data_IF_678849272039
#
_entry.id   IF_678849272039
#
_cell.length_a   1.000
_cell.length_b   1.000
_cell.length_c   1.000
_cell.angle_alpha   90.00
_cell.angle_beta   90.00
_cell.angle_gamma   90.00
#
_symmetry.space_group_name_H-M   'P 1'
#
loop_
_entity.id
_entity.type
_entity.pdbx_description
1 polymer ?
#
# COMPACT_ATOMS: atom_id res chain seq x y z
N UNK A 1 10.72 49.61 27.86
CA UNK A 1 11.26 49.23 26.49
C UNK A 1 11.00 47.51 26.42
N UNK A 2 10.43 47.19 27.63
CA UNK A 2 9.91 45.56 27.90
C UNK A 2 8.76 44.94 26.99
N UNK A 3 8.26 45.61 26.51
CA UNK A 3 6.67 44.85 25.98
C UNK A 3 6.65 44.56 24.12
N UNK A 4 7.63 44.40 23.78
CA UNK A 4 7.14 44.23 22.01
C UNK A 4 8.20 42.83 21.55
N UNK A 5 8.73 42.11 22.77
CA UNK A 5 9.38 41.11 22.30
C UNK A 5 8.08 39.82 23.03
N UNK A 6 7.12 39.82 22.83
CA UNK A 6 6.46 38.72 23.14
C UNK A 6 5.06 37.77 22.02
N UNK A 7 5.45 38.77 20.91
CA UNK A 7 4.55 38.55 20.03
C UNK A 7 5.16 37.47 18.67
N UNK A 8 6.29 37.05 19.28
CA UNK A 8 6.76 36.81 17.79
C UNK A 8 6.89 35.81 17.79
N UNK A 9 6.84 34.78 18.68
CA UNK A 9 7.21 33.21 19.21
C UNK A 9 5.39 32.80 18.94
N UNK A 10 4.07 32.91 18.11
CA UNK A 10 3.12 32.52 18.02
C UNK A 10 2.74 31.58 16.63
N UNK A 11 3.72 32.15 15.71
CA UNK A 11 3.27 31.61 14.38
C UNK A 11 4.15 30.65 13.48
N UNK A 12 4.92 29.35 14.56
CA UNK A 12 5.58 28.54 14.11
C UNK A 12 5.00 27.36 13.88
N UNK A 13 3.75 27.28 14.04
CA UNK A 13 2.70 26.29 14.80
C UNK A 13 1.55 25.37 13.62
N UNK A 14 1.65 25.63 12.35
CA UNK A 14 0.49 25.26 11.94
C UNK A 14 0.83 24.24 10.25
N UNK A 15 2.49 24.16 10.11
CA UNK A 15 2.47 22.58 9.05
C UNK A 15 2.28 21.55 9.21
N UNK A 16 0.82 21.53 8.99
CA UNK A 16 0.06 20.41 8.85
C UNK A 16 0.41 19.58 7.54
N UNK A 17 1.19 18.60 7.94
CA UNK A 17 1.38 17.70 6.93
C UNK A 17 0.34 17.46 6.02
N UNK A 18 -0.56 17.66 4.90
CA UNK A 18 -1.51 16.80 4.10
C UNK A 18 -0.68 15.34 4.04
N UNK A 19 -0.89 14.67 5.10
CA UNK A 19 -1.01 13.12 4.48
C UNK A 19 -1.96 12.71 3.68
N UNK A 20 -1.63 12.93 2.14
CA UNK A 20 -2.15 12.01 1.37
C UNK A 20 -2.56 10.61 1.67
N UNK A 21 -3.73 10.30 2.44
CA UNK A 21 -4.26 9.28 3.07
C UNK A 21 -4.40 8.60 1.20
N UNK A 22 -3.76 7.48 1.48
CA UNK A 22 -3.96 6.42 0.74
C UNK A 22 -5.29 5.56 1.24
N UNK A 23 -5.75 5.03 0.10
CA UNK A 23 -7.26 4.50 0.81
C UNK A 23 -6.34 2.98 0.26
N UNK A 24 -6.72 2.44 2.00
CA UNK A 24 -6.38 1.12 2.25
C UNK A 24 -7.80 -0.09 2.87
N UNK A 25 -7.46 -1.12 2.02
CA UNK A 25 -8.69 -1.76 2.44
C UNK A 25 -8.32 -2.89 2.95
N UNK A 26 -8.55 -3.41 4.61
CA UNK A 26 -8.59 -4.45 5.38
C UNK A 26 -9.44 -5.22 5.87
N UNK A 27 -9.38 -6.75 6.16
CA UNK A 27 -10.11 -7.46 6.66
C UNK A 27 -9.00 -8.79 7.31
N UNK A 28 -10.21 -8.46 8.34
CA UNK A 28 -9.03 -9.75 9.27
C UNK A 28 -10.63 -10.94 9.56
N UNK A 29 -10.48 -12.06 9.78
CA UNK A 29 -11.26 -12.99 10.36
C UNK A 29 -11.89 -12.49 11.80
N UNK A 30 -12.56 -12.62 12.15
CA UNK A 30 -12.91 -12.75 13.92
C UNK A 30 -12.46 -14.24 14.43
N UNK A 31 -12.03 -15.08 13.82
CA UNK A 31 -11.81 -16.22 14.27
C UNK A 31 -10.12 -16.54 14.41
N UNK A 32 -9.79 -15.39 14.09
CA UNK A 32 -7.84 -15.92 13.60
C UNK A 32 -7.89 -15.56 15.24
N UNK A 33 -6.65 -15.93 16.34
CA UNK A 33 -5.85 -15.57 17.14
C UNK A 33 -5.18 -15.14 16.94
N UNK A 34 -4.36 -13.88 16.53
CA UNK A 34 -3.43 -13.45 15.87
C UNK A 34 -2.09 -13.43 17.37
N UNK A 35 -2.57 -12.96 18.73
CA UNK A 35 -1.26 -13.24 19.52
C UNK A 35 -0.76 -14.96 19.69
N UNK A 36 -1.63 -15.91 18.84
CA UNK A 36 -1.00 -17.00 18.93
C UNK A 36 0.25 -16.96 18.03
N UNK A 37 -0.19 -17.25 16.64
CA UNK A 37 0.98 -16.45 15.44
C UNK A 37 2.10 -16.34 15.70
N UNK A 38 3.26 -17.57 15.66
CA UNK A 38 4.79 -16.64 15.65
C UNK A 38 5.71 -17.23 14.54
N UNK A 39 5.41 -18.00 13.77
CA UNK A 39 5.81 -18.49 12.48
C UNK A 39 5.09 -17.96 11.22
N UNK A 40 5.77 -17.71 10.12
CA UNK A 40 5.43 -17.31 8.75
C UNK A 40 5.65 -18.20 7.57
N UNK A 41 5.41 -18.30 6.62
CA UNK A 41 6.56 -18.70 5.59
C UNK A 41 5.35 -18.02 4.21
N UNK A 42 6.58 -17.80 2.79
CA UNK A 42 5.90 -17.31 1.50
C UNK A 42 4.70 -18.71 1.13
N UNK A 43 3.82 -18.84 0.59
CA UNK A 43 2.84 -19.95 -0.76
C UNK A 43 2.97 -19.04 -1.34
N UNK A 44 3.28 -20.24 -2.64
CA UNK A 44 3.36 -19.99 -4.22
C UNK A 44 1.84 -19.69 -4.56
N UNK A 45 2.04 -18.39 -5.53
CA UNK A 45 1.10 -17.50 -5.86
C UNK A 45 0.99 -19.09 -7.22
N UNK A 46 -0.23 -19.26 -7.57
CA UNK A 46 -0.91 -19.99 -8.39
C UNK A 46 -1.05 -19.37 -9.78
N UNK A 47 -0.26 -18.00 -9.94
CA UNK A 47 -0.58 -16.94 -11.09
C UNK A 47 0.29 -16.26 -11.27
N UNK A 48 1.95 -16.39 -11.31
CA UNK A 48 3.10 -15.63 -10.76
C UNK A 48 3.00 -14.12 -12.00
N UNK A 49 2.27 -14.42 -13.07
CA UNK A 49 1.75 -13.80 -14.08
C UNK A 49 1.11 -12.48 -13.82
N UNK A 50 0.79 -12.35 -12.84
CA UNK A 50 -0.22 -11.22 -12.15
C UNK A 50 0.43 -9.91 -11.86
N UNK A 51 1.45 -10.46 -11.13
CA UNK A 51 2.45 -9.24 -10.86
C UNK A 51 3.23 -8.32 -11.75
N UNK A 52 3.10 -7.49 -12.75
CA UNK A 52 3.34 -7.12 -13.98
C UNK A 52 4.80 -7.00 -13.86
N UNK A 53 5.60 -6.89 -12.29
CA UNK A 53 7.01 -5.90 -12.24
C UNK A 53 6.98 -6.56 -10.78
N UNK A 54 8.62 -7.41 -11.22
CA UNK A 54 8.95 -8.41 -10.26
C UNK A 54 9.69 -7.85 -8.87
N UNK A 55 10.18 -6.22 -9.81
CA UNK A 55 10.90 -5.54 -9.08
C UNK A 55 9.90 -4.63 -7.77
N UNK A 56 9.12 -4.63 -7.96
CA UNK A 56 7.76 -4.07 -7.22
C UNK A 56 7.72 -4.89 -6.21
N UNK A 57 7.40 -6.08 -7.15
CA UNK A 57 6.92 -7.46 -6.23
C UNK A 57 7.65 -7.58 -4.97
N UNK A 58 9.25 -7.82 -5.37
CA UNK A 58 10.32 -7.87 -4.48
C UNK A 58 9.93 -6.99 -3.36
N UNK A 59 10.13 -6.19 -3.67
CA UNK A 59 9.82 -4.32 -2.46
C UNK A 59 8.71 -4.72 -2.16
N UNK A 60 7.90 -5.03 -2.21
CA UNK A 60 6.56 -5.61 -1.49
C UNK A 60 7.12 -6.53 -0.31
N UNK A 61 7.68 -8.00 -0.78
CA UNK A 61 8.18 -8.97 0.03
C UNK A 61 9.35 -8.50 0.99
N UNK A 62 9.73 -7.93 0.63
CA UNK A 62 10.88 -7.35 1.50
C UNK A 62 9.95 -6.31 2.73
N UNK A 63 9.64 -5.21 1.90
CA UNK A 63 8.59 -4.53 3.41
C UNK A 63 7.43 -5.87 3.95
N UNK A 64 7.20 -6.37 3.59
CA UNK A 64 6.16 -7.49 4.11
C UNK A 64 6.76 -8.07 4.96
N UNK A 65 8.21 -8.73 4.80
CA UNK A 65 9.19 -9.17 6.07
C UNK A 65 9.53 -7.94 6.91
N UNK A 66 9.77 -7.06 6.87
CA UNK A 66 10.02 -5.95 7.90
C UNK A 66 8.99 -6.12 9.00
N UNK A 67 7.47 -5.80 8.23
CA UNK A 67 6.56 -5.18 8.99
C UNK A 67 6.33 -6.68 9.72
N UNK A 68 6.09 -8.02 9.32
CA UNK A 68 6.02 -9.30 10.15
C UNK A 68 6.73 -9.75 11.24
N UNK A 69 8.09 -9.27 10.30
CA UNK A 69 8.91 -9.18 11.90
C UNK A 69 9.00 -8.43 12.97
N UNK A 70 8.31 -7.12 12.70
CA UNK A 70 8.44 -5.97 13.72
C UNK A 70 7.42 -6.40 14.52
N UNK A 71 6.97 -7.43 14.10
CA UNK A 71 5.37 -8.07 14.78
C UNK A 71 5.55 -9.12 15.68
N UNK A 72 6.91 -9.28 15.66
CA UNK A 72 7.12 -10.43 16.20
C UNK A 72 7.08 -11.54 15.91
N UNK A 73 6.92 -12.20 14.25
CA UNK A 73 6.60 -13.22 13.36
C UNK A 73 7.94 -13.77 13.07
N UNK A 74 8.49 -14.69 13.06
CA UNK A 74 9.85 -15.19 12.47
C UNK A 74 9.38 -15.99 11.09
N UNK A 75 10.20 -15.75 10.41
CA UNK A 75 10.14 -16.36 8.74
C UNK A 75 10.90 -17.76 8.97
N UNK A 76 10.19 -18.40 8.22
CA UNK A 76 10.51 -19.72 8.28
C UNK A 76 10.19 -21.01 6.97
N UNK A 77 10.54 -21.93 6.30
CA UNK A 77 10.22 -22.57 5.06
C UNK A 77 8.88 -23.31 4.97
N UNK A 78 8.23 -23.13 4.35
CA UNK A 78 6.80 -23.60 4.35
C UNK A 78 6.94 -24.98 4.43
N UNK A 79 7.94 -26.26 4.47
CA UNK A 79 7.93 -27.07 4.89
C UNK A 79 8.20 -27.72 6.47
N UNK A 80 8.32 -26.56 7.53
CA UNK A 80 9.07 -26.34 8.76
C UNK A 80 7.26 -26.16 9.65
N UNK A 81 6.17 -26.35 8.82
CA UNK A 81 4.89 -26.31 9.53
C UNK A 81 4.11 -24.86 10.13
N UNK A 82 4.70 -23.47 9.50
CA UNK A 82 4.40 -22.40 9.67
C UNK A 82 2.85 -22.39 10.32
N UNK A 83 2.83 -21.04 11.02
CA UNK A 83 1.61 -20.90 11.42
C UNK A 83 0.73 -20.41 10.08
N UNK A 84 1.45 -19.37 9.76
CA UNK A 84 1.00 -18.43 8.56
C UNK A 84 1.65 -19.09 7.86
N UNK A 85 0.53 -18.65 6.30
CA UNK A 85 1.23 -18.75 5.22
C UNK A 85 0.75 -17.00 4.41
N UNK A 86 1.44 -16.55 3.90
CA UNK A 86 1.81 -15.26 3.04
C UNK A 86 1.92 -15.17 1.88
N UNK A 87 0.61 -14.85 0.76
CA UNK A 87 0.73 -15.05 -0.70
C UNK A 87 0.25 -13.40 -1.39
N UNK A 88 1.51 -13.22 -1.95
CA UNK A 88 0.66 -11.55 -2.82
C UNK A 88 0.33 -12.49 -3.69
N UNK A 89 -0.39 -11.23 -4.29
CA UNK A 89 -1.01 -11.58 -5.92
C UNK A 89 -1.71 -10.10 -6.44
N UNK A 90 -1.55 -9.46 -7.23
CA UNK A 90 -1.75 -8.18 -7.76
C UNK A 90 -2.04 -7.94 -9.11
N UNK A 91 -2.48 -7.39 -10.00
CA UNK A 91 -2.43 -6.68 -11.07
C UNK A 91 -2.17 -4.98 -11.53
N UNK A 92 -1.93 -5.12 -12.60
CA UNK A 92 -1.97 -3.10 -13.50
C UNK A 92 -3.28 -3.96 -14.64
N UNK A 93 -3.71 -2.52 -14.17
CA UNK A 93 -4.36 -1.91 -14.97
C UNK A 93 -4.48 -0.54 -15.54
N UNK A 94 -4.56 -0.51 -17.23
CA UNK A 94 -4.31 1.10 -17.50
C UNK A 94 -6.14 1.70 -17.42
N UNK A 95 -5.68 2.87 -16.72
CA UNK A 95 -7.16 3.57 -16.69
C UNK A 95 -6.91 4.74 -17.63
N UNK A 96 -8.03 5.03 -18.64
CA UNK A 96 -7.38 6.51 -19.32
C UNK A 96 -8.72 7.61 -18.39
N UNK A 97 -8.26 8.14 -18.05
CA UNK A 97 -8.61 9.71 -17.98
C UNK A 97 -8.92 11.10 -18.65
N UNK A 98 -9.71 11.65 -18.84
CA UNK A 98 -10.07 12.30 -19.95
C UNK A 98 -10.57 13.63 -19.20
N UNK A 99 -9.03 14.45 -19.44
CA UNK A 99 -9.17 15.99 -18.69
C UNK A 99 -9.67 17.28 -19.66
N UNK A 100 -10.83 17.14 -19.07
CA UNK A 100 -11.08 18.87 -20.48
C UNK A 100 -10.23 20.00 -19.72
N UNK A 101 -9.70 20.52 -20.58
CA UNK A 101 -9.50 21.49 -20.25
C UNK A 101 -9.66 22.89 -21.05
N UNK A 102 -10.07 24.35 -20.60
CA UNK A 102 -10.36 25.55 -21.70
C UNK A 102 -12.15 25.57 -22.02
N UNK A 103 -13.12 25.77 -20.93
CA UNK A 103 -14.48 26.51 -20.86
C UNK A 103 -14.52 27.43 -20.12
N UNK A 104 -13.62 28.43 -19.44
CA UNK A 104 -13.94 29.71 -19.23
C UNK A 104 -13.35 30.64 -19.40
N UNK A 105 -13.97 31.54 -21.11
CA UNK A 105 -13.23 32.64 -21.17
C UNK A 105 -14.17 33.09 -22.08
N UNK A 106 -14.71 34.30 -22.65
CA UNK A 106 -15.68 34.97 -23.30
C UNK A 106 -14.77 34.63 -24.74
N UNK A 107 -14.46 33.86 -25.91
CA UNK A 107 -13.71 34.27 -26.64
C UNK A 107 -13.20 32.63 -27.26
N UNK A 108 -14.06 32.45 -28.22
CA UNK A 108 -13.98 31.11 -29.05
C UNK A 108 -12.70 30.44 -28.89
N UNK A 109 -11.94 29.80 -28.19
CA UNK A 109 -11.22 28.61 -28.65
C UNK A 109 -11.71 27.53 -28.13
N UNK A 110 -11.27 26.67 -29.20
CA UNK A 110 -11.62 24.93 -28.73
C UNK A 110 -10.56 24.07 -27.74
N UNK A 111 -12.06 24.29 -26.45
CA UNK A 111 -11.45 23.45 -25.71
C UNK A 111 -10.92 22.03 -25.53
N UNK A 112 -9.50 21.46 -25.76
CA UNK A 112 -9.16 20.34 -26.07
C UNK A 112 -9.52 19.03 -24.96
N UNK A 113 -9.41 18.01 -25.60
CA UNK A 113 -9.68 16.64 -24.37
C UNK A 113 -8.55 15.63 -24.38
N UNK A 114 -7.83 16.02 -23.62
CA UNK A 114 -6.29 14.90 -23.78
C UNK A 114 -6.78 14.08 -22.80
N UNK A 115 -6.12 12.71 -23.45
CA UNK A 115 -6.84 11.33 -22.51
C UNK A 115 -5.07 11.39 -22.11
N UNK A 116 -5.11 11.08 -20.62
CA UNK A 116 -4.13 10.74 -19.95
C UNK A 116 -4.39 9.32 -19.04
N UNK A 117 -3.34 8.36 -19.54
CA UNK A 117 -3.33 6.80 -19.29
C UNK A 117 -2.66 7.19 -18.27
N UNK A 118 -3.71 6.30 -16.95
CA UNK A 118 -2.88 6.17 -15.85
C UNK A 118 -2.84 4.66 -15.29
N UNK A 119 -1.51 4.28 -15.34
CA UNK A 119 -1.64 2.54 -14.84
C UNK A 119 -2.13 2.51 -13.38
N UNK A 120 -3.19 1.71 -13.03
CA UNK A 120 -3.47 1.36 -11.52
C UNK A 120 -2.68 -0.04 -11.05
N UNK A 121 -1.87 0.01 -10.21
CA UNK A 121 -1.29 -0.85 -9.66
C UNK A 121 -2.12 -1.28 -8.45
N UNK A 122 -2.83 -2.69 -8.39
CA UNK A 122 -3.33 -3.23 -7.21
C UNK A 122 -2.32 -4.40 -6.55
N UNK A 123 -2.48 -3.92 -5.03
CA UNK A 123 -1.05 -4.99 -4.53
C UNK A 123 -2.59 -5.87 -3.60
N UNK A 124 -2.40 -7.06 -3.75
CA UNK A 124 -3.22 -7.80 -2.71
C UNK A 124 -2.55 -8.76 -1.55
N UNK A 125 -2.47 -8.87 -0.33
CA UNK A 125 -1.40 -9.75 0.42
C UNK A 125 -2.57 -10.45 1.44
N UNK A 126 -2.46 -11.44 1.24
CA UNK A 126 -3.27 -12.91 1.70
C UNK A 126 -2.62 -13.46 2.82
N UNK A 127 -3.12 -13.62 4.03
CA UNK A 127 -2.26 -14.39 5.07
C UNK A 127 -3.14 -14.98 5.69
N UNK A 128 -3.24 -16.40 5.71
CA UNK A 128 -3.83 -17.52 5.64
C UNK A 128 -3.17 -18.27 6.90
N UNK A 129 -3.91 -18.84 8.05
CA UNK A 129 -4.26 -19.51 8.99
C UNK A 129 -3.72 -21.00 8.50
N UNK A 130 -2.94 -21.75 8.67
CA UNK A 130 -2.55 -23.07 8.44
C UNK A 130 -3.54 -24.31 8.92
N UNK A 131 -3.40 -24.00 10.31
CA UNK A 131 -4.15 -24.76 10.96
C UNK A 131 -5.73 -25.11 10.54
N UNK A 132 -6.49 -23.34 11.04
CA UNK A 132 -7.42 -23.07 10.56
C UNK A 132 -8.24 -23.75 9.16
N UNK A 133 -7.24 -23.61 8.20
CA UNK A 133 -7.50 -23.37 6.59
C UNK A 133 -8.10 -22.62 5.95
N UNK A 134 -7.80 -21.53 6.74
CA UNK A 134 -8.84 -20.25 6.76
C UNK A 134 -8.13 -19.03 6.32
N UNK A 135 -8.59 -17.78 5.48
CA UNK A 135 -7.97 -16.62 5.70
C UNK A 135 -7.75 -16.04 6.77
N UNK A 136 -7.05 -15.68 6.99
CA UNK A 136 -6.87 -14.66 8.69
C UNK A 136 -7.04 -13.45 8.54
N UNK A 137 -6.47 -12.77 7.19
CA UNK A 137 -5.82 -11.67 6.97
C UNK A 137 -5.94 -10.90 5.46
N UNK A 138 -6.32 -9.87 5.12
CA UNK A 138 -5.96 -9.88 3.75
C UNK A 138 -6.27 -8.07 4.11
N UNK A 139 -5.18 -7.45 3.26
CA UNK A 139 -4.46 -6.43 3.19
C UNK A 139 -4.79 -5.83 1.34
N UNK A 140 -5.11 -4.86 0.83
CA UNK A 140 -5.45 -4.28 0.11
C UNK A 140 -5.51 -3.06 -0.40
N UNK A 141 -3.94 -2.24 -0.26
CA UNK A 141 -3.68 -0.81 -0.80
C UNK A 141 -4.05 -0.76 -2.31
N UNK A 142 -4.97 0.83 -2.62
CA UNK A 142 -4.87 1.04 -4.04
C UNK A 142 -3.74 2.32 -4.28
N UNK A 143 -3.03 2.17 -4.90
CA UNK A 143 -2.17 3.07 -5.88
C UNK A 143 -2.38 3.35 -6.93
N UNK A 144 -1.65 4.39 -7.26
CA UNK A 144 -1.84 4.90 -9.00
C UNK A 144 -0.23 4.67 -9.44
N UNK A 145 -0.01 3.84 -10.29
CA UNK A 145 1.64 3.89 -10.46
C UNK A 145 1.93 4.54 -11.35
N UNK A 146 3.11 5.52 -11.92
CA UNK A 146 3.84 6.16 -12.28
C UNK A 146 4.80 5.53 -13.32
N UNK A 147 4.35 5.22 -14.81
CA UNK A 147 5.43 4.50 -15.24
C UNK A 147 6.91 4.62 -15.78
N UNK A 148 6.82 6.36 -15.60
CA UNK A 148 7.95 7.10 -15.64
C UNK A 148 9.05 7.51 -14.79
N UNK A 149 8.44 6.68 -13.28
CA UNK A 149 9.42 6.63 -12.00
C UNK A 149 9.30 5.59 -11.14
N UNK A 150 10.45 4.98 -11.42
CA UNK A 150 10.50 3.05 -10.75
C UNK A 150 10.66 3.99 -8.81
N UNK A 151 11.33 4.79 -8.86
CA UNK A 151 11.48 4.90 -7.11
C UNK A 151 10.33 5.42 -6.80
N UNK A 152 9.97 6.52 -7.35
CA UNK A 152 8.82 6.93 -6.82
C UNK A 152 7.54 5.61 -6.53
N UNK A 153 7.61 4.66 -7.95
CA UNK A 153 6.98 3.35 -7.10
C UNK A 153 7.43 2.60 -6.12
N UNK A 154 8.61 2.13 -5.80
CA UNK A 154 8.78 1.83 -4.74
C UNK A 154 8.43 2.37 -3.53
N UNK A 155 9.06 3.69 -3.29
CA UNK A 155 8.19 4.55 -2.05
C UNK A 155 6.85 4.19 -2.20
N UNK A 156 5.89 4.34 -3.05
CA UNK A 156 4.64 3.98 -2.86
C UNK A 156 3.98 2.47 -2.30
N UNK A 157 5.18 1.65 -2.81
CA UNK A 157 4.73 0.50 -1.97
C UNK A 157 4.96 0.60 -0.84
N UNK A 158 6.25 0.94 -0.20
CA UNK A 158 6.51 0.41 0.83
C UNK A 158 5.69 1.57 1.88
N UNK A 159 4.88 2.90 1.64
CA UNK A 159 4.20 3.09 2.05
C UNK A 159 2.87 2.65 2.19
N UNK A 160 2.35 1.93 1.60
CA UNK A 160 1.47 0.97 1.22
C UNK A 160 1.42 -0.14 2.30
N UNK A 161 2.16 -1.48 2.14
CA UNK A 161 2.71 -2.12 2.73
C UNK A 161 2.54 -1.31 4.45
N UNK A 162 3.21 -0.24 4.51
CA UNK A 162 3.47 0.20 6.13
C UNK A 162 1.67 0.56 7.01
N UNK A 163 1.18 1.42 5.55
CA UNK A 163 -0.32 2.00 6.10
C UNK A 163 -1.01 0.30 6.15
N UNK A 164 -1.06 -0.45 5.50
CA UNK A 164 -1.90 -1.67 5.48
C UNK A 164 -1.48 -2.49 7.05
N UNK A 165 -0.17 -2.95 7.27
CA UNK A 165 0.15 -3.43 8.62
C UNK A 165 0.02 -2.46 9.93
N UNK A 166 -0.33 -1.15 9.46
CA UNK A 166 -0.89 -0.75 10.24
C UNK A 166 -2.28 -1.01 11.08
N UNK A 167 -3.09 -2.06 9.84
CA UNK A 167 -4.58 -1.80 10.54
C UNK A 167 -4.57 -3.85 11.05
N UNK A 168 -2.73 -4.64 10.54
CA UNK A 168 -2.79 -5.84 11.19
C UNK A 168 -3.04 -6.16 12.94
N UNK A 169 -3.71 -6.66 12.93
CA UNK A 169 -4.27 -6.83 14.79
C UNK A 169 -3.14 -7.74 15.18
N UNK A 170 -2.68 -7.02 16.25
CA UNK A 170 -1.76 -7.64 17.38
C UNK A 170 -2.03 -8.43 18.46
#
# INVERSE_FOLDING_TARGET
MKTKMLMLAGLLCCMSAVASAQTVYVNSSRNANFPSYHTYAWGQNQNPNQIANSFLAQEAQTQINNQLQGKGLKMVQENENPDLIVIISGGMRTQTSYNAWGMRGFGGGMGGITPEQNVIGTLIVDIYDVKAKELAWRGMPQNTLNEKNSQKNMQMVDKAVANMFKKYPS
#
